data_IF_538419252282
#
_entry.id   IF_538419252282
#
_cell.length_a   1.000
_cell.length_b   1.000
_cell.length_c   1.000
_cell.angle_alpha   90.00
_cell.angle_beta   90.00
_cell.angle_gamma   90.00
#
_symmetry.space_group_name_H-M   'P 1'
#
loop_
_entity.id
_entity.type
_entity.pdbx_description
1 polymer ?
#
# COMPACT_ATOMS: atom_id res chain seq x y z
N UNK A 1 -17.65 24.55 23.37
CA UNK A 1 -17.91 24.15 21.82
C UNK A 1 -16.79 24.28 21.05
N UNK A 2 -16.58 23.17 20.24
CA UNK A 2 -15.26 23.23 19.32
C UNK A 2 -15.40 21.64 18.09
N UNK A 3 -15.96 21.98 17.88
CA UNK A 3 -16.47 21.18 16.34
C UNK A 3 -15.28 20.83 15.11
N UNK A 4 -14.61 20.19 15.20
CA UNK A 4 -13.22 19.77 14.24
C UNK A 4 -14.34 19.26 13.23
N UNK A 5 -15.11 20.27 12.29
CA UNK A 5 -15.68 19.87 11.35
C UNK A 5 -14.22 19.96 10.04
N UNK A 6 -13.72 18.43 9.45
CA UNK A 6 -12.65 18.54 8.25
C UNK A 6 -13.44 18.35 7.04
N UNK A 7 -13.46 19.08 5.94
CA UNK A 7 -14.18 19.45 5.06
C UNK A 7 -14.27 18.41 3.90
N UNK A 8 -15.22 17.78 3.42
CA UNK A 8 -15.57 17.63 2.33
C UNK A 8 -14.67 17.50 0.91
N UNK A 9 -14.69 16.18 0.38
CA UNK A 9 -14.68 15.57 -1.02
C UNK A 9 -14.25 16.66 -1.94
N UNK A 10 -13.13 16.11 -2.87
CA UNK A 10 -12.76 16.69 -3.85
C UNK A 10 -13.05 15.17 -4.89
N UNK A 11 -13.97 14.87 -6.12
CA UNK A 11 -13.55 13.77 -7.21
C UNK A 11 -12.47 14.21 -7.62
N UNK A 12 -11.13 13.88 -7.73
CA UNK A 12 -10.17 13.64 -8.57
C UNK A 12 -10.30 12.89 -9.54
N UNK A 13 -9.81 12.61 -10.56
CA UNK A 13 -10.04 11.85 -11.49
C UNK A 13 -9.44 10.56 -10.01
N UNK A 14 -10.89 9.48 -10.81
CA UNK A 14 -11.11 8.41 -9.33
C UNK A 14 -9.82 7.40 -9.01
N UNK A 15 -8.70 8.15 -8.55
CA UNK A 15 -8.08 7.00 -7.95
C UNK A 15 -8.14 6.49 -7.14
N UNK A 16 -8.56 4.66 -6.89
CA UNK A 16 -8.69 3.66 -6.16
C UNK A 16 -7.58 4.17 -4.92
N UNK A 17 -8.25 4.65 -3.82
CA UNK A 17 -7.18 4.76 -2.50
C UNK A 17 -7.29 3.56 -2.13
N UNK A 18 -8.52 2.39 -1.89
CA UNK A 18 -8.08 1.27 -1.37
C UNK A 18 -6.95 0.65 -2.54
N UNK A 19 -7.31 0.48 -4.07
CA UNK A 19 -6.63 -0.48 -4.43
C UNK A 19 -4.57 0.40 -4.39
N UNK A 20 -4.48 1.78 -4.21
CA UNK A 20 -3.55 1.88 -3.51
C UNK A 20 -3.15 1.66 -2.53
N UNK A 21 -3.44 1.33 -1.37
CA UNK A 21 -3.52 0.76 -0.18
C UNK A 21 -3.13 -0.68 -0.41
N UNK A 22 -3.75 -1.80 -1.08
CA UNK A 22 -3.36 -2.86 -1.50
C UNK A 22 -1.95 -3.11 -2.04
N UNK A 23 -1.92 -2.22 -2.63
CA UNK A 23 -0.62 -2.02 -3.50
C UNK A 23 0.50 -1.86 -2.90
N UNK A 24 0.06 -0.81 -1.29
CA UNK A 24 1.35 -0.86 -0.10
C UNK A 24 1.27 -2.10 0.74
N UNK A 25 0.31 -2.83 0.77
CA UNK A 25 0.08 -4.28 1.65
C UNK A 25 0.80 -5.17 1.29
N UNK A 26 0.92 -5.66 -0.21
CA UNK A 26 1.42 -6.52 -1.06
C UNK A 26 3.11 -6.46 -1.27
N UNK A 27 3.49 -4.64 -1.12
CA UNK A 27 5.38 -4.47 -1.15
C UNK A 27 5.06 -5.04 0.19
N UNK A 28 4.50 -4.37 1.51
CA UNK A 28 4.91 -5.12 2.67
C UNK A 28 5.18 -6.65 3.08
N UNK A 29 4.02 -6.95 2.41
CA UNK A 29 4.08 -8.97 2.60
C UNK A 29 5.29 -9.69 2.17
N UNK A 30 5.45 -8.89 0.49
CA UNK A 30 6.68 -9.33 0.00
C UNK A 30 7.82 -8.76 0.45
N UNK A 31 8.11 -8.08 1.27
CA UNK A 31 9.40 -7.43 1.77
C UNK A 31 9.21 -8.36 3.06
N UNK A 32 8.66 -9.02 3.63
CA UNK A 32 8.34 -9.89 4.88
C UNK A 32 8.15 -11.12 4.41
N UNK A 33 8.36 -11.29 2.90
CA UNK A 33 7.85 -12.86 2.32
C UNK A 33 6.75 -13.11 2.98
N UNK A 34 5.86 -12.99 3.08
CA UNK A 34 4.35 -13.67 3.60
C UNK A 34 3.67 -13.80 2.05
N UNK A 35 4.12 -15.42 1.56
CA UNK A 35 3.33 -15.62 0.44
C UNK A 35 1.67 -15.76 0.31
N UNK A 36 0.92 -15.71 1.71
CA UNK A 36 0.16 -15.40 2.41
C UNK A 36 -1.49 -14.73 1.68
N UNK A 37 -0.79 -13.62 2.71
CA UNK A 37 -1.12 -12.34 2.29
C UNK A 37 -1.07 -11.96 1.07
N UNK A 38 0.09 -12.26 0.18
CA UNK A 38 0.39 -11.95 -1.51
C UNK A 38 -0.57 -12.52 -2.29
N UNK A 39 -0.91 -13.38 -1.73
CA UNK A 39 -2.15 -14.73 -2.50
C UNK A 39 -3.39 -14.02 -2.96
N UNK A 40 -3.42 -13.51 -0.91
CA UNK A 40 -4.97 -13.22 -0.70
C UNK A 40 -4.96 -11.96 -1.75
N UNK A 41 -4.25 -11.04 -1.92
CA UNK A 41 -4.49 -9.76 -2.46
C UNK A 41 -4.34 -9.99 -4.02
N UNK A 42 -3.37 -10.95 -4.47
CA UNK A 42 -3.76 -11.19 -5.55
C UNK A 42 -5.14 -11.60 -6.34
N UNK A 43 -5.62 -12.23 -5.37
CA UNK A 43 -7.30 -12.71 -5.60
C UNK A 43 -7.87 -11.72 -5.67
N UNK A 44 -7.84 -11.09 -4.70
CA UNK A 44 -8.73 -10.06 -4.76
C UNK A 44 -8.40 -8.68 -5.91
N UNK A 45 -7.42 -8.74 -6.48
CA UNK A 45 -7.10 -7.24 -7.57
C UNK A 45 -7.33 -8.37 -8.79
N UNK A 46 -7.42 -9.60 -9.20
CA UNK A 46 -7.54 -10.57 -10.08
C UNK A 46 -9.28 -10.38 -10.83
N UNK A 47 -10.13 -10.31 -9.49
CA UNK A 47 -11.03 -9.25 -9.62
C UNK A 47 -11.43 -7.89 -10.21
N UNK A 48 -10.37 -6.62 -10.64
CA UNK A 48 -10.52 -5.71 -10.44
C UNK A 48 -9.94 -5.50 -11.62
N UNK A 49 -10.75 -4.11 -12.68
CA UNK A 49 -10.71 -3.33 -13.52
C UNK A 49 -9.05 -2.89 -13.79
N UNK A 50 -8.92 -2.73 -15.32
CA UNK A 50 -6.94 -2.33 -15.35
C UNK A 50 -6.83 -1.22 -15.03
N UNK A 51 -7.53 -0.16 -15.00
CA UNK A 51 -7.42 1.34 -14.35
C UNK A 51 -6.81 0.81 -13.35
N UNK A 52 -7.79 0.18 -11.94
CA UNK A 52 -6.84 -0.29 -10.84
C UNK A 52 -5.60 -1.02 -10.01
N UNK A 53 -5.36 -1.19 -11.76
CA UNK A 53 -3.96 -2.27 -11.67
C UNK A 53 -2.75 -0.89 -11.77
N UNK A 54 -3.30 0.21 -12.16
CA UNK A 54 -2.25 1.16 -12.31
C UNK A 54 -1.92 1.97 -10.74
N UNK A 55 -3.12 2.00 -10.15
CA UNK A 55 -2.59 2.57 -8.71
C UNK A 55 -2.49 1.20 -7.74
N UNK A 56 -2.73 0.47 -7.65
CA UNK A 56 -2.12 -0.94 -7.45
C UNK A 56 -0.64 -0.62 -7.54
N UNK A 57 -0.13 -0.32 -8.52
CA UNK A 57 1.15 -0.55 -8.82
C UNK A 57 1.95 0.98 -8.41
N UNK A 58 1.05 2.14 -8.65
CA UNK A 58 1.75 2.85 -7.85
C UNK A 58 1.60 3.01 -6.07
N UNK A 59 0.84 2.18 -5.39
CA UNK A 59 0.95 1.35 -3.94
C UNK A 59 2.11 0.78 -3.61
N UNK A 60 2.58 0.20 -4.74
CA UNK A 60 3.54 -0.91 -4.64
C UNK A 60 5.03 -0.01 -4.48
N UNK A 61 5.23 0.91 -5.65
CA UNK A 61 6.09 1.69 -5.61
C UNK A 61 6.35 2.82 -4.62
N UNK A 62 4.85 3.30 -4.01
CA UNK A 62 5.10 3.90 -2.85
C UNK A 62 6.21 3.18 -1.88
N UNK A 63 5.73 2.09 -1.54
CA UNK A 63 6.40 1.68 -0.63
C UNK A 63 7.36 1.27 -0.59
N UNK A 64 8.20 0.65 -2.14
CA UNK A 64 9.34 0.46 -2.23
C UNK A 64 10.24 1.42 -1.86
N UNK A 65 9.93 2.40 -2.59
CA UNK A 65 10.56 3.72 -2.54
C UNK A 65 11.20 3.88 -1.10
N UNK A 66 10.79 3.78 0.22
CA UNK A 66 10.85 3.38 1.45
C UNK A 66 11.96 2.71 2.04
N UNK A 67 13.56 3.44 1.82
CA UNK A 67 14.53 2.54 1.56
C UNK A 67 14.40 1.71 3.58
N UNK A 68 14.84 0.46 3.44
CA UNK A 68 15.05 -0.06 4.89
C UNK A 68 16.26 0.57 5.55
N UNK A 69 15.52 0.82 6.95
CA UNK A 69 16.19 1.42 8.10
C UNK A 69 17.32 0.44 8.41
N UNK A 70 18.26 0.38 8.66
CA UNK A 70 19.56 -0.60 8.73
C UNK A 70 19.34 -0.98 10.25
N UNK A 71 18.89 -2.06 10.58
CA UNK A 71 19.01 -2.24 12.48
C UNK A 71 20.62 -2.64 12.09
N UNK A 72 20.85 -1.80 13.25
CA UNK A 72 22.33 -1.34 13.56
C UNK A 72 22.32 -2.64 14.72
N UNK A 73 23.34 -3.73 14.15
CA UNK A 73 23.64 -4.86 14.76
C UNK A 73 24.85 -4.50 15.68
N UNK A 74 23.79 -4.34 16.80
CA UNK A 74 24.87 -4.26 18.34
C UNK A 74 25.42 -5.55 18.52
N UNK A 75 26.68 -5.59 17.81
CA UNK A 75 27.42 -6.81 18.15
C UNK A 75 28.01 -6.75 20.03
N UNK A 76 27.24 -6.90 20.54
CA UNK A 76 28.19 -6.35 22.23
C UNK A 76 28.61 -7.63 22.10
N UNK A 77 29.68 -6.55 22.01
CA UNK A 77 31.21 -7.98 22.27
C UNK A 77 31.83 -8.26 23.58
#
# INVERSE_FOLDING_TARGET
>A
MGIFSRKNNTPEPARNEAMVELGREYAIARRHRDTRAMNRIKRQIGATDVTDLSDFRAGQESYDSVPSIPRGRNRRR
#
